data_IF_087371576393
#
_entry.id   IF_087371576393
#
_cell.length_a   1.000
_cell.length_b   1.000
_cell.length_c   1.000
_cell.angle_alpha   90.00
_cell.angle_beta   90.00
_cell.angle_gamma   90.00
#
_symmetry.space_group_name_H-M   'P 1'
#
loop_
_entity.id
_entity.type
_entity.pdbx_description
1 polymer ?
#
# COMPACT_ATOMS: atom_id res chain seq x y z
N UNK A 1 36.32 -40.46 -23.82
CA UNK A 1 35.13 -39.32 -24.51
C UNK A 1 34.60 -39.38 -23.27
N UNK A 2 34.72 -38.04 -22.99
CA UNK A 2 34.24 -37.24 -21.77
C UNK A 2 32.69 -36.66 -22.02
N UNK A 3 31.99 -37.30 -20.67
CA UNK A 3 30.29 -36.42 -21.17
C UNK A 3 30.69 -35.28 -20.44
N UNK A 4 30.70 -33.87 -21.23
CA UNK A 4 30.34 -32.69 -20.50
C UNK A 4 28.81 -32.79 -20.47
N UNK A 5 28.67 -32.45 -18.50
CA UNK A 5 27.30 -32.51 -18.05
C UNK A 5 27.26 -30.92 -17.88
N UNK A 6 26.63 -30.21 -18.64
CA UNK A 6 26.05 -28.92 -19.02
C UNK A 6 24.95 -28.92 -17.77
N UNK A 7 25.34 -29.02 -16.53
CA UNK A 7 24.36 -28.69 -15.54
C UNK A 7 23.70 -26.86 -15.47
N UNK A 8 22.79 -27.13 -16.34
CA UNK A 8 22.36 -25.45 -16.50
C UNK A 8 21.66 -24.93 -15.37
N UNK A 9 22.32 -24.21 -14.64
CA UNK A 9 21.34 -23.29 -13.33
C UNK A 9 20.04 -23.39 -13.62
N UNK A 10 19.50 -23.99 -13.55
CA UNK A 10 17.48 -23.73 -13.28
C UNK A 10 17.75 -23.03 -11.94
N UNK A 11 17.67 -21.33 -11.84
CA UNK A 11 17.73 -20.94 -10.52
C UNK A 11 15.75 -20.84 -10.46
N UNK A 12 16.14 -21.79 -9.28
CA UNK A 12 14.74 -22.25 -8.65
C UNK A 12 14.40 -20.87 -7.98
N UNK A 13 13.69 -19.82 -8.18
CA UNK A 13 13.43 -18.96 -7.58
C UNK A 13 12.02 -19.71 -7.03
N UNK A 14 12.04 -20.31 -5.70
CA UNK A 14 10.79 -20.74 -4.97
C UNK A 14 11.09 -19.51 -3.74
N UNK A 15 10.05 -18.85 -4.52
CA UNK A 15 9.81 -17.94 -3.58
C UNK A 15 8.85 -18.20 -2.25
N UNK A 16 9.78 -17.96 -1.14
CA UNK A 16 9.14 -18.56 0.29
C UNK A 16 7.68 -17.46 0.81
N UNK A 17 7.79 -16.67 -0.11
CA UNK A 17 6.82 -15.73 0.25
C UNK A 17 5.35 -16.07 0.09
N UNK A 18 4.61 -16.34 0.96
CA UNK A 18 3.22 -16.68 0.73
C UNK A 18 2.83 -16.12 -0.50
N UNK A 19 1.36 -17.18 -1.22
CA UNK A 19 0.73 -16.47 -2.43
C UNK A 19 0.21 -15.32 -2.39
N UNK A 20 -0.83 -14.58 -1.24
CA UNK A 20 -1.05 -14.18 -0.57
C UNK A 20 -0.49 -12.74 -0.09
N UNK A 21 0.65 -12.86 0.23
CA UNK A 21 1.53 -11.72 0.04
C UNK A 21 1.84 -11.22 -0.96
N UNK A 22 2.35 -12.06 -2.06
CA UNK A 22 2.71 -11.92 -3.13
C UNK A 22 1.51 -11.01 -4.11
N UNK A 23 0.36 -11.75 -3.94
CA UNK A 23 -0.74 -11.13 -4.33
C UNK A 23 -1.14 -9.57 -3.54
N UNK A 24 -1.14 -9.66 -2.84
CA UNK A 24 -1.13 -7.98 -2.03
C UNK A 24 0.04 -7.40 -2.56
N UNK A 25 0.83 -7.72 -2.68
CA UNK A 25 2.33 -7.00 -3.19
C UNK A 25 2.02 -6.50 -4.82
N UNK A 26 1.45 -7.26 -5.58
CA UNK A 26 0.59 -6.85 -6.94
C UNK A 26 -0.58 -5.80 -6.84
N UNK A 27 -1.23 -6.36 -6.01
CA UNK A 27 -2.06 -5.30 -5.62
C UNK A 27 -2.18 -4.01 -5.20
N UNK A 28 -1.00 -3.57 -4.32
CA UNK A 28 0.12 -2.21 -4.18
C UNK A 28 0.59 -1.97 -5.54
N UNK A 29 0.89 -2.51 -5.98
CA UNK A 29 1.34 -1.94 -7.09
C UNK A 29 0.24 -1.26 -8.00
N UNK A 30 -0.39 -2.18 -8.29
CA UNK A 30 -1.84 -1.58 -8.97
C UNK A 30 -2.43 -0.36 -8.36
N UNK A 31 -2.69 -0.29 -7.04
CA UNK A 31 -3.31 1.14 -6.21
C UNK A 31 -2.11 2.23 -7.10
N UNK A 32 -1.02 2.00 -6.89
CA UNK A 32 0.08 2.98 -7.02
C UNK A 32 -0.42 3.32 -8.63
N UNK A 33 -0.12 2.84 -9.82
CA UNK A 33 -0.37 3.12 -10.61
C UNK A 33 -2.37 3.49 -11.17
N UNK A 34 -3.06 3.19 -10.28
CA UNK A 34 -4.70 3.84 -10.01
C UNK A 34 -4.54 5.28 -9.55
N UNK A 35 -3.98 5.23 -8.50
CA UNK A 35 -3.31 7.04 -7.36
C UNK A 35 -3.07 7.96 -8.64
N UNK A 36 -2.11 7.34 -8.93
CA UNK A 36 -1.65 8.00 -10.54
C UNK A 36 -2.54 8.02 -11.63
N UNK A 37 -3.42 7.57 -11.93
CA UNK A 37 -4.57 7.94 -13.07
C UNK A 37 -5.74 8.70 -12.17
N UNK A 38 -5.66 8.35 -11.10
CA UNK A 38 -7.33 9.31 -10.29
C UNK A 38 -6.18 11.26 -9.86
N UNK A 39 -5.29 11.18 -9.68
CA UNK A 39 -4.38 12.60 -9.27
C UNK A 39 -4.24 13.29 -10.73
N UNK A 40 -3.39 12.79 -11.60
CA UNK A 40 -3.95 13.17 -12.91
C UNK A 40 -5.32 13.21 -13.40
N UNK A 41 -6.12 13.07 -13.21
CA UNK A 41 -7.39 13.13 -13.90
C UNK A 41 -7.91 13.90 -13.07
N UNK A 42 -7.80 14.40 -11.75
CA UNK A 42 -8.30 15.07 -10.43
C UNK A 42 -6.80 16.33 -10.30
N UNK A 43 -6.63 17.35 -10.86
CA UNK A 43 -5.65 18.06 -10.84
C UNK A 43 -6.13 19.51 -9.74
N UNK A 44 -6.98 19.56 -9.44
CA UNK A 44 -7.86 20.13 -8.13
C UNK A 44 -8.43 18.98 -7.31
N UNK A 45 -7.68 18.15 -6.94
CA UNK A 45 -8.39 16.74 -6.05
C UNK A 45 -7.39 17.51 -4.42
N UNK A 46 -7.88 18.19 -3.51
CA UNK A 46 -7.55 18.18 -2.43
C UNK A 46 -8.08 17.10 -1.77
N UNK A 47 -6.65 16.10 -1.28
CA UNK A 47 -7.16 15.08 -0.38
C UNK A 47 -7.24 15.62 1.20
N UNK A 48 -8.48 15.14 1.78
CA UNK A 48 -8.76 15.42 3.23
C UNK A 48 -7.80 14.75 4.49
N UNK A 49 -7.22 15.02 5.25
CA UNK A 49 -6.30 14.98 6.37
C UNK A 49 -6.58 15.23 7.56
N UNK A 50 -7.01 14.72 8.17
CA UNK A 50 -7.53 14.87 9.56
C UNK A 50 -8.48 16.16 9.71
N UNK A 51 -9.41 16.23 9.19
CA UNK A 51 -10.52 17.18 8.41
C UNK A 51 -9.93 18.35 7.33
N UNK A 52 -8.39 18.68 7.56
CA UNK A 52 -7.89 19.95 6.54
C UNK A 52 -7.75 18.93 5.39
N UNK A 53 -7.72 20.37 4.85
CA UNK A 53 -7.23 19.89 2.79
C UNK A 53 -5.76 20.60 3.02
N UNK A 54 -4.98 20.08 1.74
CA UNK A 54 -3.71 20.79 1.57
C UNK A 54 -3.97 21.42 0.23
N UNK A 55 -4.46 22.73 -0.29
CA UNK A 55 -4.86 23.30 -1.00
C UNK A 55 -3.47 23.36 -2.49
N UNK A 56 -3.71 23.36 -3.54
CA UNK A 56 -2.99 24.25 -4.28
C UNK A 56 -2.21 23.09 -5.33
N UNK A 57 -1.01 23.52 -5.65
CA UNK A 57 -0.20 22.89 -6.60
C UNK A 57 0.93 21.96 -5.51
N UNK A 58 1.28 22.51 -4.63
CA UNK A 58 1.70 22.21 -3.49
C UNK A 58 1.39 20.71 -2.84
N UNK A 59 0.24 21.19 -2.84
CA UNK A 59 -0.52 19.91 -2.01
C UNK A 59 -0.82 18.60 -3.02
N UNK A 60 -1.38 18.78 -4.28
CA UNK A 60 -1.27 18.27 -5.35
C UNK A 60 0.01 17.14 -5.57
N UNK A 61 1.22 17.96 -5.78
CA UNK A 61 2.02 17.44 -6.26
C UNK A 61 3.18 16.63 -4.79
N UNK A 62 2.71 16.63 -4.07
CA UNK A 62 2.42 15.91 -2.71
C UNK A 62 2.43 14.76 -2.48
N UNK A 63 0.86 14.56 -3.25
CA UNK A 63 -0.43 13.77 -2.81
C UNK A 63 0.14 12.52 -4.20
N UNK A 64 0.53 12.95 -5.23
CA UNK A 64 1.01 12.86 -6.34
C UNK A 64 2.58 11.88 -6.51
N UNK A 65 3.22 12.09 -5.15
CA UNK A 65 4.67 11.82 -5.15
C UNK A 65 4.38 10.51 -3.90
N UNK A 66 3.77 10.99 -2.92
CA UNK A 66 3.67 10.38 -1.64
C UNK A 66 2.95 9.09 -2.01
N UNK A 67 1.59 9.25 -2.30
CA UNK A 67 0.54 7.87 -2.35
C UNK A 67 0.97 7.25 -3.19
N UNK A 68 1.63 7.15 -4.38
CA UNK A 68 1.93 5.61 -5.02
C UNK A 68 3.71 5.10 -5.01
N UNK A 69 4.46 6.09 -4.30
CA UNK A 69 5.44 6.10 -4.00
C UNK A 69 5.42 4.97 -2.79
N UNK A 70 5.08 5.46 -1.84
CA UNK A 70 4.40 4.24 -0.86
C UNK A 70 3.61 3.00 -1.26
N UNK A 71 2.85 2.98 -2.03
CA UNK A 71 1.88 1.81 -2.98
C UNK A 71 3.26 0.92 -3.52
N UNK A 72 4.27 1.56 -4.08
CA UNK A 72 5.20 0.58 -4.68
C UNK A 72 6.14 0.19 -4.15
N UNK A 73 6.74 0.93 -3.07
CA UNK A 73 7.21 0.27 -1.93
C UNK A 73 7.21 -0.65 -1.19
N UNK A 74 5.75 -0.33 -0.20
CA UNK A 74 4.69 -1.47 0.46
C UNK A 74 4.29 -2.65 -0.54
N UNK A 75 4.81 -2.30 -1.95
CA UNK A 75 3.82 -3.13 -2.93
C UNK A 75 5.10 -4.22 -3.10
N UNK A 76 6.49 -3.96 -3.49
CA UNK A 76 7.80 -4.67 -3.59
C UNK A 76 7.76 -5.01 -1.71
N UNK A 77 8.34 -4.42 -1.04
CA UNK A 77 7.99 -5.12 0.42
C UNK A 77 7.52 -6.10 0.54
N UNK A 78 6.10 -6.26 0.24
CA UNK A 78 5.17 -7.35 0.45
C UNK A 78 5.38 -8.50 -0.50
N UNK A 79 6.14 -8.42 -1.43
CA UNK A 79 6.70 -9.75 -2.63
C UNK A 79 8.14 -10.33 -2.07
N UNK A 80 9.05 -8.85 -1.66
CA UNK A 80 10.27 -9.57 -0.74
C UNK A 80 9.93 -10.15 0.40
N UNK A 81 8.57 -9.94 1.29
CA UNK A 81 8.38 -10.93 2.46
C UNK A 81 9.81 -9.97 3.16
N UNK A 82 9.78 -8.65 3.26
CA UNK A 82 10.51 -7.79 3.97
C UNK A 82 9.98 -7.76 5.55
N UNK A 83 11.39 -7.76 6.47
CA UNK A 83 10.60 -6.91 7.83
C UNK A 83 10.15 -5.36 7.94
N UNK A 84 10.52 -4.49 7.11
CA UNK A 84 10.09 -3.18 7.64
C UNK A 84 8.90 -2.97 6.55
N UNK A 85 8.48 -3.88 5.72
CA UNK A 85 7.47 -3.49 4.84
C UNK A 85 5.67 -3.97 5.90
N UNK A 86 6.24 -4.61 6.85
CA UNK A 86 5.20 -4.53 7.93
C UNK A 86 4.76 -3.56 8.56
N UNK A 87 5.75 -2.34 8.65
CA UNK A 87 5.44 -1.42 9.87
C UNK A 87 5.23 -0.30 8.51
N UNK A 88 5.51 -0.34 7.87
CA UNK A 88 5.52 0.46 5.89
C UNK A 88 3.33 0.10 5.58
N UNK A 89 3.02 -1.14 6.24
CA UNK A 89 1.57 -1.42 6.43
C UNK A 89 1.10 -0.85 6.95
N UNK A 90 1.84 -0.81 8.26
CA UNK A 90 0.75 -0.77 9.71
C UNK A 90 0.74 0.67 10.27
N UNK A 91 1.60 1.49 10.04
CA UNK A 91 1.87 2.53 10.79
C UNK A 91 0.63 3.44 9.53
N UNK A 92 0.80 3.35 8.37
CA UNK A 92 0.08 4.25 6.87
C UNK A 92 -1.45 4.03 7.43
N UNK A 93 -1.89 2.83 7.82
CA UNK A 93 -3.12 2.21 7.50
C UNK A 93 -3.84 2.75 9.57
N UNK A 94 -2.86 2.68 10.69
CA UNK A 94 -3.10 3.32 11.65
C UNK A 94 -3.40 4.90 11.23
N UNK A 95 -2.57 5.77 10.34
CA UNK A 95 -2.69 6.72 9.86
C UNK A 95 -3.92 7.34 9.41
N UNK A 96 -4.51 6.63 8.42
CA UNK A 96 -5.60 6.63 7.70
C UNK A 96 -6.96 6.41 8.31
N UNK A 97 -6.75 5.34 9.63
CA UNK A 97 -7.71 5.49 10.20
C UNK A 97 -8.06 6.15 11.33
N UNK A 98 -7.22 7.02 11.57
CA UNK A 98 -7.42 8.09 12.37
C UNK A 98 -7.75 9.18 11.94
N UNK A 99 -6.82 9.36 10.72
CA UNK A 99 -7.55 10.65 9.56
C UNK A 99 -8.99 10.42 8.93
N UNK A 100 -9.41 9.48 9.05
CA UNK A 100 -10.82 9.00 8.48
C UNK A 100 -11.81 9.56 9.55
N UNK A 101 -11.44 8.83 10.91
CA UNK A 101 -12.66 9.13 11.83
C UNK A 101 -12.61 10.78 11.86
N UNK A 102 -11.38 11.16 12.37
CA UNK A 102 -11.43 12.74 12.53
C UNK A 102 -11.74 13.53 11.56
N UNK A 103 -11.77 13.25 10.12
CA UNK A 103 -12.74 13.86 9.20
C UNK A 103 -13.54 13.37 8.74
N UNK A 104 -14.64 12.70 9.59
CA UNK A 104 -15.93 12.07 9.68
C UNK A 104 -16.69 12.85 10.45
N UNK A 105 -15.60 13.69 11.34
CA UNK A 105 -16.72 13.97 12.76
C UNK A 105 -16.79 15.41 12.13
N UNK A 106 -15.20 16.54 11.46
CA UNK A 106 -15.21 17.46 10.82
C UNK A 106 -15.91 18.08 9.79
N UNK A 107 -15.89 16.92 8.43
CA UNK A 107 -16.08 17.58 7.43
C UNK A 107 -17.70 17.43 7.14
N UNK A 108 -18.39 17.33 6.47
CA UNK A 108 -19.53 17.39 5.77
C UNK A 108 -19.90 16.16 5.12
N UNK A 109 -21.16 15.33 5.24
CA UNK A 109 -21.76 14.23 4.70
C UNK A 109 -21.09 14.59 2.48
N UNK A 110 -21.22 13.61 2.12
CA UNK A 110 -21.26 12.09 2.33
C UNK A 110 -20.03 11.43 3.23
N UNK A 111 -20.25 10.35 3.66
CA UNK A 111 -18.81 9.98 4.39
C UNK A 111 -18.74 8.91 3.69
N UNK A 112 -19.53 8.57 2.76
CA UNK A 112 -19.74 6.85 1.98
C UNK A 112 -17.60 6.47 1.88
N UNK A 113 -16.54 6.93 1.58
CA UNK A 113 -14.97 6.45 1.84
C UNK A 113 -14.59 6.26 2.83
N UNK A 114 -15.03 7.38 3.73
CA UNK A 114 -14.44 7.45 5.22
C UNK A 114 -14.99 6.63 5.97
N UNK A 115 -16.31 5.73 5.84
CA UNK A 115 -16.90 4.72 6.27
C UNK A 115 -16.37 3.54 5.80
N UNK A 116 -16.17 3.36 4.50
CA UNK A 116 -15.52 2.25 4.10
C UNK A 116 -13.90 2.02 4.85
N UNK A 117 -13.24 2.94 4.61
CA UNK A 117 -11.83 2.93 5.24
C UNK A 117 -12.33 2.39 6.76
N UNK A 118 -13.21 2.83 7.37
CA UNK A 118 -13.17 2.66 9.10
C UNK A 118 -13.70 1.45 8.98
N UNK A 119 -14.07 0.76 8.28
CA UNK A 119 -14.95 -0.92 8.46
C UNK A 119 -13.79 -1.59 7.63
N UNK A 120 -13.01 -1.46 6.53
CA UNK A 120 -12.10 -2.21 6.00
C UNK A 120 -10.80 -2.21 6.56
N UNK A 121 -10.14 -0.94 6.80
CA UNK A 121 -8.56 -1.06 7.66
C UNK A 121 -8.38 -1.94 8.61
N UNK A 122 -9.52 -1.59 9.93
CA UNK A 122 -9.31 -2.63 10.60
C UNK A 122 -8.85 -3.73 10.47
N UNK A 123 -10.04 -4.59 9.14
CA UNK A 123 -9.86 -5.77 9.02
C UNK A 123 -8.13 -6.49 8.44
N UNK A 124 -7.83 -5.49 7.54
CA UNK A 124 -6.74 -5.63 7.14
C UNK A 124 -5.65 -5.32 8.00
N UNK A 125 -5.73 -4.79 9.44
CA UNK A 125 -4.63 -4.59 10.14
C UNK A 125 -4.66 -5.63 10.84
N UNK A 126 -6.01 -6.75 10.87
CA UNK A 126 -6.34 -8.27 11.63
C UNK A 126 -5.36 -9.21 11.06
N UNK A 127 -5.76 -9.35 9.66
CA UNK A 127 -4.51 -9.64 8.54
C UNK A 127 -3.06 -9.53 8.52
N UNK A 128 -2.71 -8.26 8.68
CA UNK A 128 -1.52 -8.09 8.72
C UNK A 128 -0.77 -8.62 10.31
N UNK A 129 -1.48 -8.18 10.98
CA UNK A 129 -1.10 -9.31 12.36
C UNK A 129 -1.13 -10.75 12.67
N UNK A 130 -1.88 -11.04 11.98
CA UNK A 130 -1.95 -12.88 11.37
C UNK A 130 -0.78 -13.25 10.77
N UNK A 131 -0.18 -12.32 9.90
CA UNK A 131 0.91 -12.56 9.32
C UNK A 131 1.91 -11.83 9.09
N UNK A 132 1.79 -11.54 10.56
CA UNK A 132 3.63 -10.63 10.49
C UNK A 132 4.28 -11.65 11.01
N UNK A 133 4.34 -12.65 11.34
CA UNK A 133 5.31 -13.66 11.53
C UNK A 133 6.16 -14.42 9.93
N UNK A 134 5.35 -13.89 8.56
CA UNK A 134 6.08 -14.06 6.72
C UNK A 134 7.03 -12.69 7.09
N UNK A 135 6.39 -11.37 7.48
CA UNK A 135 7.48 -10.25 6.95
C UNK A 135 8.72 -10.18 8.02
N UNK A 136 9.44 -11.20 7.42
CA UNK A 136 10.83 -11.68 8.57
C UNK A 136 12.15 -11.61 7.51
N UNK A 137 12.25 -11.18 6.71
CA UNK A 137 13.76 -11.10 5.62
C UNK A 137 13.61 -9.84 5.65
#
# INVERSE_FOLDING_TARGET
>A
MAQNTSSSPAWSIKSKTPYDLIALGILMILAGLIDISIILKNPDYEMPIFGMKLPGKAGWYFILIVFPTFHFIAGYGAFMARKWAYYLYVLPTLYIIASAAVSRIILEPPHRIRTTILLTMPIFLIYLYWRRKHFRR
#
